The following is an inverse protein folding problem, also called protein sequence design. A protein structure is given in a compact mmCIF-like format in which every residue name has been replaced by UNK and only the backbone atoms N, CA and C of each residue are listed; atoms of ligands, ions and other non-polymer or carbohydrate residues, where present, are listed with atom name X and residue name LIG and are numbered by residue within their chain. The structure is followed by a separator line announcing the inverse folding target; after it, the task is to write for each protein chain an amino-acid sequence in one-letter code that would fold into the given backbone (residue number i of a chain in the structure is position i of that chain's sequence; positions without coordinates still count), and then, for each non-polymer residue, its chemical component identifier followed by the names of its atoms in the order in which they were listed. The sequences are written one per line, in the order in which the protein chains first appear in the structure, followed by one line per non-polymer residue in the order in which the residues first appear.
data_IF_938320601953
#
_entry.id   IF_938320601953
#
_cell.length_a   1.000
_cell.length_b   1.000
_cell.length_c   1.000
_cell.angle_alpha   90.00
_cell.angle_beta   90.00
_cell.angle_gamma   90.00
#
_symmetry.space_group_name_H-M   'P 1'
#
loop_
_entity.id
_entity.type
_entity.pdbx_description
1 polymer ?
#
# COMPACT_ATOMS: atom_id res chain seq x y z
N UNK A 1 52.66 15.01 -52.33
CA UNK A 1 51.46 15.46 -52.02
C UNK A 1 51.40 14.58 -50.86
N UNK A 2 51.17 15.50 -49.54
CA UNK A 2 51.11 14.98 -48.00
C UNK A 2 50.07 14.36 -47.92
N UNK A 3 49.96 12.78 -47.14
CA UNK A 3 49.23 12.03 -46.86
C UNK A 3 48.48 12.76 -45.56
N UNK A 4 46.80 13.11 -45.78
CA UNK A 4 46.85 13.50 -44.56
C UNK A 4 46.52 12.11 -43.84
N UNK A 5 47.22 12.25 -42.75
CA UNK A 5 46.44 10.74 -41.47
C UNK A 5 45.43 11.41 -41.25
N UNK A 6 44.45 10.45 -41.47
CA UNK A 6 42.83 10.79 -40.74
C UNK A 6 43.31 10.05 -39.10
N UNK A 7 43.78 11.03 -38.50
CA UNK A 7 43.54 10.92 -37.15
C UNK A 7 42.03 11.14 -36.58
N UNK A 8 41.59 10.05 -35.72
CA UNK A 8 40.10 9.48 -35.64
C UNK A 8 39.60 11.12 -35.02
N UNK A 9 39.07 12.07 -35.23
CA UNK A 9 38.19 12.88 -34.89
C UNK A 9 37.92 12.64 -33.67
N UNK A 10 37.75 14.09 -32.93
CA UNK A 10 36.85 13.94 -31.85
C UNK A 10 35.37 13.40 -32.36
N UNK A 11 34.80 13.37 -32.94
CA UNK A 11 33.39 13.48 -33.69
C UNK A 11 33.32 11.59 -33.94
N UNK A 12 34.19 11.01 -34.36
CA UNK A 12 34.27 9.83 -34.34
C UNK A 12 34.26 9.32 -32.86
N UNK A 13 35.07 9.48 -32.36
CA UNK A 13 34.89 9.13 -30.85
C UNK A 13 33.61 9.10 -30.21
N UNK A 14 33.02 10.19 -30.31
CA UNK A 14 31.43 10.74 -29.79
C UNK A 14 30.39 9.67 -30.48
N UNK A 15 30.72 9.21 -32.09
CA UNK A 15 30.00 8.35 -32.36
C UNK A 15 28.81 7.08 -31.55
N UNK A 16 30.10 6.89 -31.15
CA UNK A 16 29.55 5.33 -29.97
C UNK A 16 29.02 5.80 -28.54
N UNK A 17 28.73 7.07 -28.82
CA UNK A 17 28.96 7.26 -27.38
C UNK A 17 27.26 7.12 -26.83
N UNK A 18 26.13 6.63 -27.47
CA UNK A 18 25.15 5.89 -26.83
C UNK A 18 25.18 4.50 -27.06
N UNK A 19 26.18 3.42 -27.08
CA UNK A 19 26.26 2.27 -27.29
C UNK A 19 27.62 1.97 -25.53
N UNK A 20 27.82 2.83 -25.62
CA UNK A 20 28.89 3.06 -23.90
C UNK A 20 27.99 3.24 -23.11
N UNK A 21 27.87 2.05 -21.63
CA UNK A 21 27.65 2.18 -20.32
C UNK A 21 28.12 3.53 -19.85
N UNK A 22 27.58 3.86 -18.76
CA UNK A 22 27.40 5.16 -17.82
C UNK A 22 29.05 5.48 -17.49
N UNK A 23 29.67 4.32 -16.83
CA UNK A 23 31.45 4.82 -16.33
C UNK A 23 32.29 4.86 -17.72
N UNK A 24 31.66 4.08 -18.80
CA UNK A 24 32.41 4.24 -20.05
C UNK A 24 32.29 5.48 -20.88
N UNK A 25 31.35 6.30 -20.40
CA UNK A 25 30.90 7.61 -21.18
C UNK A 25 31.13 8.31 -20.20
N UNK A 26 31.71 8.90 -18.90
CA UNK A 26 32.16 9.48 -18.11
C UNK A 26 33.72 9.45 -18.12
N UNK A 27 34.42 8.35 -18.95
CA UNK A 27 35.50 8.28 -18.69
C UNK A 27 36.13 8.66 -20.41
N UNK A 28 35.03 8.70 -21.54
CA UNK A 28 35.11 8.91 -22.30
C UNK A 28 35.49 10.70 -22.55
N UNK A 29 34.23 11.11 -22.06
CA UNK A 29 33.65 12.42 -21.82
C UNK A 29 35.06 13.33 -20.85
N UNK A 30 35.34 12.83 -19.99
CA UNK A 30 36.86 13.04 -19.15
C UNK A 30 38.03 13.44 -19.91
N UNK A 31 38.46 12.23 -20.55
CA UNK A 31 39.45 11.95 -21.46
C UNK A 31 38.97 13.10 -22.25
N UNK A 32 38.31 13.51 -23.22
CA UNK A 32 37.87 14.76 -24.07
C UNK A 32 38.14 16.06 -23.54
N UNK A 33 37.38 15.99 -22.39
CA UNK A 33 37.80 17.22 -22.06
C UNK A 33 38.92 18.06 -21.73
N UNK A 34 39.73 16.88 -21.01
CA UNK A 34 41.08 17.16 -20.91
C UNK A 34 42.18 17.47 -22.14
N UNK A 35 42.00 16.41 -22.99
CA UNK A 35 42.24 17.07 -24.61
C UNK A 35 41.79 18.20 -24.62
N UNK A 36 40.71 18.81 -24.56
CA UNK A 36 39.98 19.97 -25.08
C UNK A 36 40.84 21.48 -24.30
N UNK A 37 41.06 20.88 -22.92
CA UNK A 37 41.37 21.91 -21.63
C UNK A 37 42.88 22.03 -21.84
N UNK A 38 43.46 21.04 -22.51
CA UNK A 38 45.11 20.92 -23.01
C UNK A 38 45.53 21.83 -24.41
N UNK A 39 44.43 22.17 -25.12
CA UNK A 39 44.42 22.76 -26.61
C UNK A 39 43.96 24.27 -25.79
N UNK A 40 43.34 24.71 -24.91
CA UNK A 40 42.71 25.89 -24.99
C UNK A 40 43.83 26.67 -23.84
N UNK A 41 44.98 25.82 -22.98
CA UNK A 41 46.07 26.10 -22.44
C UNK A 41 46.79 26.89 -24.12
N UNK A 42 47.03 25.73 -24.68
CA UNK A 42 48.24 26.15 -25.84
C UNK A 42 47.89 27.51 -26.23
N UNK A 43 46.42 27.20 -26.72
CA UNK A 43 45.63 28.99 -27.29
C UNK A 43 46.42 29.73 -26.28
N UNK A 44 46.09 29.82 -25.38
CA UNK A 44 46.28 31.22 -24.46
C UNK A 44 47.58 31.53 -24.45
N UNK A 45 48.48 30.43 -24.49
CA UNK A 45 50.09 30.73 -24.13
C UNK A 45 50.54 31.44 -26.06
N UNK A 46 49.69 31.06 -26.45
CA UNK A 46 49.98 31.76 -28.30
C UNK A 46 49.23 33.33 -28.12
N UNK A 47 48.21 33.55 -27.79
CA UNK A 47 47.28 35.15 -27.45
C UNK A 47 48.64 35.69 -26.32
N UNK A 48 49.16 35.20 -25.23
CA UNK A 48 49.96 35.67 -24.34
C UNK A 48 51.18 36.34 -24.95
N UNK A 49 51.80 35.32 -26.31
CA UNK A 49 52.65 35.71 -26.95
C UNK A 49 52.44 36.73 -27.89
N UNK A 50 51.31 37.07 -28.47
CA UNK A 50 50.96 37.82 -29.91
C UNK A 50 51.25 37.10 -30.87
N UNK A 51 50.89 35.81 -30.67
CA UNK A 51 51.27 35.30 -32.36
C UNK A 51 49.83 35.10 -32.55
N UNK A 52 48.28 35.07 -31.93
CA UNK A 52 47.06 35.22 -31.83
C UNK A 52 46.50 36.35 -31.64
N UNK A 53 45.85 37.21 -32.54
CA UNK A 53 44.86 38.40 -32.40
C UNK A 53 43.29 37.54 -31.78
N UNK A 54 42.40 38.44 -31.88
CA UNK A 54 40.43 38.18 -31.58
C UNK A 54 40.48 37.78 -32.45
N UNK A 55 40.57 37.90 -34.26
CA UNK A 55 40.23 37.39 -35.56
C UNK A 55 40.60 36.10 -35.15
N UNK A 56 41.60 35.22 -34.62
CA UNK A 56 41.91 33.72 -34.86
C UNK A 56 41.18 33.23 -33.86
N UNK A 57 40.39 34.08 -32.56
CA UNK A 57 39.67 33.50 -31.47
C UNK A 57 38.35 33.44 -31.60
N UNK A 58 37.83 34.16 -32.52
CA UNK A 58 36.42 34.51 -32.92
C UNK A 58 35.72 32.83 -32.99
N UNK A 59 36.27 32.12 -33.79
CA UNK A 59 35.48 30.66 -33.29
C UNK A 59 35.48 30.17 -32.39
N UNK A 60 36.49 30.34 -31.32
CA UNK A 60 36.66 29.75 -29.67
C UNK A 60 35.07 30.11 -29.39
N UNK A 61 34.80 31.44 -29.32
CA UNK A 61 33.76 32.33 -28.57
C UNK A 61 32.29 31.83 -28.87
N UNK A 62 32.10 31.47 -30.72
CA UNK A 62 31.02 30.78 -30.79
C UNK A 62 31.19 29.81 -30.50
N UNK A 63 31.71 28.72 -30.34
CA UNK A 63 31.60 27.29 -29.26
C UNK A 63 31.17 27.61 -27.96
N UNK A 64 31.78 28.29 -27.05
CA UNK A 64 31.69 28.77 -25.53
C UNK A 64 30.29 28.89 -25.88
N UNK A 65 29.68 29.84 -26.89
CA UNK A 65 28.26 30.16 -26.70
C UNK A 65 27.16 29.00 -27.11
N UNK A 66 27.77 28.31 -27.95
CA UNK A 66 26.81 26.71 -27.90
C UNK A 66 26.51 26.31 -26.58
N UNK A 67 28.02 25.86 -26.47
CA UNK A 67 28.21 25.09 -25.20
C UNK A 67 27.30 25.62 -23.47
N UNK A 68 27.20 26.99 -23.35
CA UNK A 68 27.19 27.67 -22.47
C UNK A 68 25.44 28.06 -22.79
N UNK A 69 24.99 27.94 -23.98
CA UNK A 69 23.61 28.09 -24.56
C UNK A 69 22.74 27.02 -24.28
N UNK A 70 23.25 25.59 -24.48
CA UNK A 70 23.00 24.59 -24.25
C UNK A 70 22.66 24.37 -22.64
N UNK A 71 23.88 24.46 -22.02
CA UNK A 71 23.33 24.11 -20.33
C UNK A 71 22.59 24.83 -20.05
N UNK A 72 22.08 26.61 -20.50
CA UNK A 72 21.07 27.34 -20.15
C UNK A 72 20.23 26.89 -20.52
N UNK A 73 19.66 26.17 -22.09
CA UNK A 73 18.38 25.38 -22.41
C UNK A 73 18.51 24.52 -21.64
N UNK A 74 19.14 23.40 -21.14
CA UNK A 74 19.19 22.16 -20.56
C UNK A 74 18.43 22.34 -18.71
N UNK A 75 18.87 23.32 -18.23
CA UNK A 75 18.47 23.87 -16.86
C UNK A 75 17.36 24.40 -17.05
N UNK A 76 16.83 25.67 -17.47
CA UNK A 76 15.48 25.81 -17.80
C UNK A 76 14.43 25.11 -18.00
N UNK A 77 14.72 23.27 -19.16
CA UNK A 77 14.10 22.40 -19.43
C UNK A 77 13.67 21.77 -18.28
N UNK A 78 15.00 21.42 -17.43
CA UNK A 78 14.77 21.27 -15.81
C UNK A 78 13.57 21.75 -14.64
N UNK A 79 13.91 23.02 -14.69
CA UNK A 79 13.04 24.18 -13.75
C UNK A 79 11.68 23.59 -14.55
N UNK A 80 11.42 23.85 -15.32
CA UNK A 80 9.74 23.43 -15.94
C UNK A 80 9.44 22.44 -15.33
N UNK A 81 10.12 20.91 -15.44
CA UNK A 81 9.75 19.66 -15.40
C UNK A 81 9.64 20.07 -13.53
N UNK A 82 10.42 20.32 -12.62
CA UNK A 82 10.39 20.70 -11.82
C UNK A 82 9.01 21.14 -10.93
N UNK A 83 8.40 22.08 -11.88
CA UNK A 83 7.49 23.12 -11.52
C UNK A 83 6.04 22.61 -12.40
N UNK A 84 6.35 21.72 -13.14
CA UNK A 84 5.12 21.11 -13.53
C UNK A 84 4.44 19.82 -12.62
N UNK A 85 5.93 18.78 -11.62
CA UNK A 85 5.53 18.02 -10.87
C UNK A 85 5.01 18.63 -9.37
N UNK A 86 5.95 19.86 -9.00
CA UNK A 86 5.52 20.26 -8.12
C UNK A 86 3.70 21.21 -7.90
N UNK A 87 3.07 21.70 -8.65
CA UNK A 87 1.98 21.50 -9.02
C UNK A 87 1.18 20.27 -9.02
N UNK A 88 1.46 19.20 -9.86
CA UNK A 88 0.86 18.15 -9.57
C UNK A 88 0.82 17.20 -8.65
N UNK A 89 2.10 17.71 -7.56
CA UNK A 89 2.45 17.21 -6.19
C UNK A 89 1.32 17.45 -5.12
N UNK A 90 0.81 18.89 -5.49
CA UNK A 90 0.09 19.74 -4.80
C UNK A 90 -1.42 19.23 -5.13
N UNK A 91 -1.74 19.43 -6.58
CA UNK A 91 -2.91 18.63 -6.76
C UNK A 91 -3.42 17.52 -6.20
N UNK A 92 -2.50 16.64 -6.38
CA UNK A 92 -2.99 15.48 -5.74
C UNK A 92 -2.71 15.35 -4.02
N UNK A 93 -1.97 16.01 -3.50
CA UNK A 93 -2.10 16.22 -2.20
C UNK A 93 -3.78 16.62 -1.75
N UNK A 94 -4.15 17.52 -2.25
CA UNK A 94 -5.52 18.07 -2.18
C UNK A 94 -6.58 16.96 -2.21
N UNK A 95 -6.52 16.27 -3.87
CA UNK A 95 -7.27 15.32 -4.19
C UNK A 95 -6.88 14.10 -2.40
N UNK A 96 -6.23 13.90 -2.07
CA UNK A 96 -6.17 12.49 -1.13
C UNK A 96 -6.80 13.18 0.53
N UNK A 97 -6.19 14.44 0.17
CA UNK A 97 -7.41 14.95 1.63
C UNK A 97 -8.79 15.51 1.19
N UNK A 98 -9.36 15.37 0.33
CA UNK A 98 -10.80 15.33 0.02
C UNK A 98 -11.07 14.12 -0.42
N UNK A 99 -10.61 12.78 -0.83
CA UNK A 99 -10.88 11.38 -0.62
C UNK A 99 -10.42 11.08 1.16
N UNK A 100 -9.76 11.43 1.70
CA UNK A 100 -9.83 11.28 3.07
C UNK A 100 -10.90 11.13 3.91
N UNK A 101 -11.23 12.71 3.52
CA UNK A 101 -12.85 13.63 4.21
C UNK A 101 -14.09 12.76 3.53
N UNK A 102 -14.46 12.53 2.00
CA UNK A 102 -15.62 12.00 2.23
C UNK A 102 -15.44 10.24 2.72
N UNK A 103 -14.49 9.78 2.53
CA UNK A 103 -14.24 8.19 3.09
C UNK A 103 -14.72 8.12 4.20
N UNK A 104 -13.70 9.16 5.43
CA UNK A 104 -13.91 9.77 7.14
C UNK A 104 -15.62 9.67 7.16
N UNK A 105 -16.43 10.71 6.13
CA UNK A 105 -18.08 10.82 6.25
C UNK A 105 -18.53 9.54 5.97
N UNK A 106 -18.16 8.74 5.18
CA UNK A 106 -19.21 7.76 4.47
C UNK A 106 -18.82 6.92 6.02
N UNK A 107 -17.50 6.75 6.40
CA UNK A 107 -17.49 5.54 7.08
C UNK A 107 -18.11 5.66 8.99
N UNK A 108 -18.39 7.46 9.00
CA UNK A 108 -18.89 7.93 10.20
C UNK A 108 -20.47 7.24 10.04
N UNK A 109 -21.16 7.74 8.60
CA UNK A 109 -22.41 6.93 8.79
C UNK A 109 -22.82 5.40 8.88
N UNK A 110 -21.80 4.68 8.46
CA UNK A 110 -22.06 3.45 8.26
C UNK A 110 -22.10 3.10 9.63
N UNK A 111 -20.88 3.62 10.32
CA UNK A 111 -21.09 2.96 12.24
C UNK A 111 -22.55 3.84 12.77
N UNK A 112 -22.46 4.77 12.54
CA UNK A 112 -24.05 5.21 13.00
C UNK A 112 -25.26 4.20 12.96
N UNK A 113 -25.45 4.07 11.70
CA UNK A 113 -26.28 2.78 11.45
C UNK A 113 -25.94 1.41 11.79
N UNK A 114 -24.81 1.12 11.67
CA UNK A 114 -24.52 -0.33 12.75
C UNK A 114 -24.78 -0.20 13.78
N UNK A 115 -24.36 0.69 14.57
CA UNK A 115 -24.71 1.34 16.19
C UNK A 115 -26.70 0.72 16.23
N UNK A 116 -27.14 1.79 15.56
CA UNK A 116 -28.56 1.66 15.58
C UNK A 116 -29.23 0.22 15.36
N UNK A 117 -28.35 -0.85 14.30
CA UNK A 117 -28.74 -2.09 14.28
C UNK A 117 -28.53 -3.22 15.26
N UNK A 118 -27.11 -2.77 15.44
CA UNK A 118 -26.61 -3.87 16.64
C UNK A 118 -27.36 -3.47 18.19
N UNK A 119 -28.31 -2.29 18.18
CA UNK A 119 -28.93 -2.11 19.32
C UNK A 119 -30.16 -2.46 18.99
N UNK A 120 -30.53 -2.72 18.34
CA UNK A 120 -32.34 -3.52 17.79
C UNK A 120 -32.28 -4.52 17.72
N UNK A 121 -30.86 -5.10 17.43
CA UNK A 121 -30.72 -7.42 17.52
C UNK A 121 -30.34 -7.15 18.49
N UNK A 122 -29.91 -6.90 19.65
CA UNK A 122 -29.75 -7.24 20.94
C UNK A 122 -30.89 -6.77 21.59
N UNK A 123 -32.16 -6.04 21.24
CA UNK A 123 -32.91 -5.68 22.33
C UNK A 123 -34.18 -7.05 21.92
N UNK A 124 -34.00 -7.36 20.35
CA UNK A 124 -34.82 -8.74 20.04
C UNK A 124 -34.26 -9.57 20.55
N UNK A 125 -32.93 -9.97 20.58
CA UNK A 125 -32.37 -11.46 21.80
C UNK A 125 -32.86 -11.51 22.44
N UNK A 126 -32.81 -9.96 23.11
CA UNK A 126 -33.42 -9.91 24.85
C UNK A 126 -35.29 -10.63 24.92
N UNK A 127 -36.01 -9.88 24.25
CA UNK A 127 -37.16 -10.33 23.99
C UNK A 127 -37.58 -11.86 23.48
N UNK A 128 -36.95 -12.35 22.78
CA UNK A 128 -36.18 -13.97 22.40
C UNK A 128 -35.95 -14.41 23.49
N UNK A 129 -34.84 -14.19 24.43
CA UNK A 129 -34.68 -14.73 25.59
C UNK A 129 -35.90 -15.10 26.39
N UNK A 130 -36.83 -13.76 26.78
CA UNK A 130 -37.64 -14.00 27.33
C UNK A 130 -38.78 -15.11 27.06
N UNK A 131 -39.02 -14.81 26.14
CA UNK A 131 -39.98 -16.02 25.32
C UNK A 131 -39.90 -16.89 25.45
N UNK A 132 -38.33 -17.37 25.19
CA UNK A 132 -37.99 -19.37 25.39
C UNK A 132 -37.97 -19.19 26.87
N UNK A 133 -37.88 -17.92 27.79
CA UNK A 133 -38.30 -18.72 29.06
C UNK A 133 -39.27 -19.08 29.66
N UNK A 134 -40.54 -17.98 29.24
CA UNK A 134 -42.06 -18.04 29.46
C UNK A 134 -42.70 -19.59 28.59
N UNK A 135 -42.15 -19.75 27.65
CA UNK A 135 -42.15 -21.42 26.69
C UNK A 135 -41.75 -22.52 27.67
N UNK A 136 -40.59 -22.02 28.11
CA UNK A 136 -39.97 -23.23 29.10
C UNK A 136 -40.90 -23.44 30.52
N UNK A 137 -41.26 -22.26 31.00
CA UNK A 137 -42.37 -22.43 32.24
C UNK A 137 -43.82 -22.93 31.78
N UNK A 138 -44.00 -22.41 31.11
CA UNK A 138 -45.95 -23.48 30.42
C UNK A 138 -45.52 -24.63 29.82
N UNK A 139 -44.67 -25.21 29.33
CA UNK A 139 -43.92 -26.23 29.30
C UNK A 139 -44.04 -27.53 30.62
N UNK A 140 -43.13 -26.80 31.51
CA UNK A 140 -43.04 -27.40 32.27
C UNK A 140 -44.56 -27.74 33.61
N UNK A 141 -45.03 -26.27 33.68
CA UNK A 141 -46.74 -26.53 33.94
C UNK A 141 -47.48 -27.23 33.17
N UNK A 142 -47.41 -27.38 31.84
CA UNK A 142 -48.45 -28.46 31.64
C UNK A 142 -47.50 -29.77 31.59
N UNK A 143 -46.53 -29.90 31.19
CA UNK A 143 -46.21 -31.90 32.12
C UNK A 143 -46.88 -31.62 33.47
N UNK A 144 -46.51 -30.87 34.08
CA UNK A 144 -47.26 -31.17 35.94
C UNK A 144 -48.47 -31.37 35.56
N UNK A 145 -49.36 -30.60 34.79
CA UNK A 145 -50.42 -31.04 34.48
C UNK A 145 -51.04 -32.08 34.14
N UNK A 146 -50.60 -32.51 33.05
CA UNK A 146 -50.00 -34.21 32.59
C UNK A 146 -49.59 -35.41 33.45
N UNK A 147 -48.79 -35.29 34.40
CA UNK A 147 -48.35 -35.98 35.14
C UNK A 147 -49.62 -35.97 36.47
N UNK A 148 -49.82 -35.25 36.99
CA UNK A 148 -50.89 -35.24 38.09
C UNK A 148 -52.22 -36.30 37.46
N UNK A 149 -53.11 -35.49 36.14
CA UNK A 149 -53.67 -36.18 35.61
C UNK A 149 -53.26 -37.51 35.23
N UNK A 150 -52.51 -38.29 35.09
CA UNK A 150 -51.53 -39.68 34.92
C UNK A 150 -52.03 -40.41 36.32
N UNK A 151 -51.10 -39.26 37.63
CA UNK A 151 -51.55 -40.14 38.63
C UNK A 151 -52.89 -40.62 39.46
N UNK A 152 -53.58 -39.33 39.24
CA UNK A 152 -55.60 -39.36 39.06
C UNK A 152 -55.34 -40.55 38.54
N UNK A 153 -55.31 -40.96 37.21
CA UNK A 153 -55.85 -42.43 36.42
C UNK A 153 -55.47 -43.60 37.02
N UNK A 154 -54.28 -43.60 37.82
CA UNK A 154 -53.79 -44.61 38.38
C UNK A 154 -54.33 -44.52 39.74
N UNK A 155 -54.59 -43.94 40.36
CA UNK A 155 -55.04 -44.00 41.62
C UNK A 155 -56.95 -44.16 41.33
N UNK A 156 -57.28 -43.95 40.69
CA UNK A 156 -58.83 -44.27 40.42
C UNK A 156 -59.29 -45.79 39.49
N UNK A 157 -57.73 -46.33 39.18
CA UNK A 157 -57.95 -47.62 38.75
C UNK A 157 -57.62 -48.47 40.08
N UNK A 158 -57.19 -48.11 40.83
CA UNK A 158 -57.46 -49.46 41.90
C UNK A 158 -56.04 -50.27 42.37
N UNK A 159 -54.86 -49.51 41.78
CA UNK A 159 -54.15 -50.15 41.98
C UNK A 159 -53.05 -50.08 43.60
N UNK A 160 -53.25 -50.76 44.89
CA UNK A 160 -52.31 -50.66 46.01
C UNK A 160 -51.32 -51.33 45.59
N UNK A 161 -49.92 -50.16 46.18
CA UNK A 161 -49.11 -49.80 45.87
C UNK A 161 -47.75 -51.34 46.36
N UNK A 162 -46.35 -50.97 46.12
CA UNK A 162 -45.31 -51.58 46.30
C UNK A 162 -44.37 -50.37 45.86
N UNK A 163 -43.28 -49.80 47.19
CA UNK A 163 -42.76 -50.49 47.85
C UNK A 163 -41.10 -49.42 47.45
N UNK A 164 -40.85 -49.32 48.85
CA UNK A 164 -39.89 -48.11 49.37
C UNK A 164 -38.29 -49.07 48.76
N UNK A 165 -37.80 -48.70 47.90
CA UNK A 165 -36.21 -49.52 47.72
C UNK A 165 -35.41 -47.93 47.65
N UNK A 166 -34.69 -48.07 48.54
CA UNK A 166 -33.67 -47.17 48.69
C UNK A 166 -32.39 -47.54 48.18
N UNK A 167 -31.57 -47.43 47.33
CA UNK A 167 -30.28 -47.27 46.70
C UNK A 167 -29.66 -46.30 46.00
N UNK A 168 -28.83 -46.40 46.68
CA UNK A 168 -27.61 -45.20 46.36
C UNK A 168 -26.72 -45.73 45.43
N UNK A 169 -26.32 -45.54 44.57
CA UNK A 169 -24.73 -45.15 44.07
C UNK A 169 -24.83 -44.84 42.97
N UNK A 170 -24.03 -43.78 43.08
CA UNK A 170 -23.18 -43.32 41.54
C UNK A 170 -21.97 -44.04 40.63
N UNK A 171 -22.88 -42.99 39.87
CA UNK A 171 -21.56 -42.92 38.26
C UNK A 171 -21.71 -41.50 37.64
N UNK A 172 -20.49 -40.87 38.21
CA UNK A 172 -19.60 -40.33 37.50
C UNK A 172 -20.13 -39.83 35.97
N UNK A 173 -20.07 -38.25 35.91
CA UNK A 173 -19.25 -36.96 34.97
C UNK A 173 -18.50 -37.92 33.80
N UNK A 174 -18.63 -37.51 32.92
CA UNK A 174 -17.61 -37.76 31.53
C UNK A 174 -18.27 -36.96 30.61
N UNK A 175 -17.53 -35.62 30.56
CA UNK A 175 -17.52 -34.65 29.09
C UNK A 175 -17.50 -35.01 28.28
N UNK A 176 -18.80 -34.93 27.29
CA UNK A 176 -18.66 -34.87 25.41
C UNK A 176 -18.03 -33.61 24.89
N UNK A 177 -16.92 -33.82 24.89
CA UNK A 177 -16.16 -32.44 23.86
C UNK A 177 -16.63 -33.44 22.89
N UNK A 178 -17.54 -32.09 22.09
CA UNK A 178 -17.30 -32.67 20.50
C UNK A 178 -17.37 -31.15 20.08
N UNK A 179 -15.68 -30.96 19.29
CA UNK A 179 -16.05 -30.23 18.23
C UNK A 179 -16.62 -28.86 17.83
N UNK A 180 -15.32 -27.91 17.97
CA UNK A 180 -15.04 -26.52 17.04
C UNK A 180 -14.29 -26.76 16.62
N UNK A 181 -13.92 -27.14 15.49
CA UNK A 181 -12.60 -26.62 14.69
C UNK A 181 -12.12 -25.51 14.08
N UNK A 182 -10.65 -25.06 15.17
CA UNK A 182 -10.26 -23.60 14.49
C UNK A 182 -9.80 -23.81 13.37
N UNK A 183 -10.21 -23.45 12.16
CA UNK A 183 -9.21 -23.12 10.85
C UNK A 183 -8.49 -21.68 10.97
N UNK A 184 -7.49 -21.84 11.22
CA UNK A 184 -6.47 -20.74 11.41
C UNK A 184 -6.27 -20.63 10.23
N UNK A 185 -6.69 -19.82 9.27
CA UNK A 185 -6.41 -19.39 7.95
C UNK A 185 -5.59 -18.00 8.04
N UNK A 186 -4.17 -18.39 8.80
CA UNK A 186 -3.31 -16.68 8.02
C UNK A 186 -2.15 -16.84 8.44
N UNK A 187 -1.48 -16.83 7.37
CA UNK A 187 0.20 -16.20 6.63
C UNK A 187 0.15 -16.52 5.37
N UNK A 188 -0.23 -14.85 4.58
CA UNK A 188 0.67 -14.70 3.33
C UNK A 188 1.07 -13.44 3.41
#
# INVERSE_FOLDING_TARGET
MAKRSLTPTYASRLHNLTTLNTPSKQILLRSIADDITAVFIRISKHIEKGTLGAEHTAPINDVIEIITGTEVSQRRRLEQRVRRYAVLARRLKGEREWVRREFGALVERVERVSGVWRERVLALREVNRGMRREMGRMRGEWEMVKLKRERLKLEDAGVAGVGVGVGGESRDEAEERASAGGTDISRA
#
